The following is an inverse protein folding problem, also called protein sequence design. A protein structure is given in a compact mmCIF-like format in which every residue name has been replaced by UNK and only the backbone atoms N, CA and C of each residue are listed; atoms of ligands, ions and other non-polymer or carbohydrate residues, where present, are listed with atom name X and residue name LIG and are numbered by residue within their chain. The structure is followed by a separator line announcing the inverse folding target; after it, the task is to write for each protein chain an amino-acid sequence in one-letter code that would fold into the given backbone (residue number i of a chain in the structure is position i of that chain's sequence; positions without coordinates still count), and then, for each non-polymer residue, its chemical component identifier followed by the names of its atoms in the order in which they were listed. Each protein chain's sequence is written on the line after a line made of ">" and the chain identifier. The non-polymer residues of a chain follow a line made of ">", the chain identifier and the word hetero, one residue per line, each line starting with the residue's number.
data_IF_935570468592
#
_entry.id   IF_935570468592
#
_cell.length_a   1.000
_cell.length_b   1.000
_cell.length_c   1.000
_cell.angle_alpha   90.00
_cell.angle_beta   90.00
_cell.angle_gamma   90.00
#
_symmetry.space_group_name_H-M   'P 1'
#
loop_
_entity.id
_entity.type
_entity.pdbx_description
1 polymer ?
#
# COMPACT_ATOMS: atom_id res chain seq x y z
N UNK A 1 -90.85 74.14 38.46
CA UNK A 1 -89.93 73.72 39.19
C UNK A 1 -89.17 75.06 39.11
N UNK A 2 -88.29 75.09 40.30
CA UNK A 2 -87.45 76.45 40.17
C UNK A 2 -86.14 76.62 39.51
N UNK A 3 -86.13 77.65 39.18
CA UNK A 3 -85.12 77.76 38.11
C UNK A 3 -83.78 77.90 38.78
N UNK A 4 -82.51 77.51 38.05
CA UNK A 4 -81.48 77.47 38.66
C UNK A 4 -80.71 78.59 38.64
N UNK A 5 -79.85 79.04 39.69
CA UNK A 5 -79.35 80.58 39.82
C UNK A 5 -77.89 81.01 38.83
N UNK A 6 -78.37 81.99 37.89
CA UNK A 6 -77.15 82.42 37.25
C UNK A 6 -75.85 81.68 37.96
N UNK A 7 -75.67 82.01 38.68
CA UNK A 7 -74.10 81.75 39.46
C UNK A 7 -73.56 80.42 40.02
N UNK A 8 -74.91 79.72 39.62
CA UNK A 8 -75.00 77.87 40.08
C UNK A 8 -74.33 77.36 38.56
N UNK A 9 -75.39 78.14 37.66
CA UNK A 9 -74.75 77.94 35.85
C UNK A 9 -73.07 78.07 35.57
N UNK A 10 -72.81 79.49 36.33
CA UNK A 10 -71.51 79.81 35.64
C UNK A 10 -70.30 78.98 36.68
N UNK A 11 -70.61 78.61 37.74
CA UNK A 11 -69.83 77.65 38.43
C UNK A 11 -69.69 76.30 38.02
N UNK A 12 -70.60 75.59 37.88
CA UNK A 12 -70.79 74.87 36.77
C UNK A 12 -69.82 74.36 35.42
N UNK A 13 -70.68 75.53 34.77
CA UNK A 13 -69.59 76.11 33.33
C UNK A 13 -68.06 75.88 33.77
N UNK A 14 -67.74 76.69 34.55
CA UNK A 14 -66.48 76.79 35.33
C UNK A 14 -65.37 75.15 35.64
N UNK A 15 -66.32 74.46 36.48
CA UNK A 15 -66.32 73.28 36.56
C UNK A 15 -65.61 72.24 35.43
N UNK A 16 -66.93 72.54 34.55
CA UNK A 16 -66.38 71.89 33.70
C UNK A 16 -65.42 72.05 32.40
N UNK A 17 -65.08 73.52 32.05
CA UNK A 17 -63.86 74.29 31.77
C UNK A 17 -62.40 73.78 32.11
N UNK A 18 -62.62 73.79 33.71
CA UNK A 18 -61.47 73.35 34.93
C UNK A 18 -61.03 72.04 34.32
N UNK A 19 -62.27 70.99 34.24
CA UNK A 19 -62.34 69.34 33.99
C UNK A 19 -61.57 69.25 32.62
N UNK A 20 -61.89 70.20 31.82
CA UNK A 20 -61.96 70.14 29.91
C UNK A 20 -60.21 70.21 30.43
N UNK A 21 -59.96 71.70 30.71
CA UNK A 21 -58.50 71.90 31.19
C UNK A 21 -57.13 71.12 31.79
N UNK A 22 -58.28 70.29 32.50
CA UNK A 22 -56.97 69.36 33.51
C UNK A 22 -57.07 67.75 32.44
N UNK A 23 -57.49 67.18 31.12
CA UNK A 23 -57.12 66.70 30.57
C UNK A 23 -56.02 66.85 29.46
N UNK A 24 -55.25 65.60 30.19
CA UNK A 24 -53.57 65.81 29.80
C UNK A 24 -52.80 64.52 28.68
N UNK A 25 -54.22 64.10 28.22
CA UNK A 25 -53.84 62.73 27.00
C UNK A 25 -53.04 63.46 25.69
N UNK A 26 -52.88 64.58 25.96
CA UNK A 26 -51.33 64.92 24.84
C UNK A 26 -49.97 64.80 25.46
N UNK A 27 -50.45 65.40 26.86
CA UNK A 27 -48.48 65.09 27.76
C UNK A 27 -48.45 63.84 27.70
N UNK A 28 -49.31 62.78 28.19
CA UNK A 28 -49.46 61.20 28.43
C UNK A 28 -49.07 60.90 26.59
N UNK A 29 -49.52 61.57 25.84
CA UNK A 29 -49.10 60.73 24.62
C UNK A 29 -47.78 61.24 24.18
N UNK A 30 -47.26 61.97 24.63
CA UNK A 30 -45.60 62.68 23.91
C UNK A 30 -44.55 61.93 25.42
N UNK A 31 -45.14 61.78 26.60
CA UNK A 31 -44.35 61.45 27.62
C UNK A 31 -43.77 59.11 27.09
N UNK A 32 -45.50 58.88 26.57
CA UNK A 32 -45.40 57.89 26.15
C UNK A 32 -44.41 57.37 25.14
N UNK A 33 -44.15 58.32 24.06
CA UNK A 33 -43.46 58.14 22.80
C UNK A 33 -42.36 58.57 23.20
N UNK A 34 -41.41 59.41 24.03
CA UNK A 34 -40.30 59.64 24.41
C UNK A 34 -39.58 58.89 25.20
N UNK A 35 -40.68 57.90 25.99
CA UNK A 35 -40.07 56.79 26.85
C UNK A 35 -39.73 55.44 25.75
N UNK A 36 -40.71 55.56 25.06
CA UNK A 36 -40.79 54.36 23.64
C UNK A 36 -39.34 54.40 22.77
N UNK A 37 -39.44 55.59 22.66
CA UNK A 37 -38.18 55.96 21.78
C UNK A 37 -36.63 55.76 21.98
N UNK A 38 -36.75 56.35 23.80
CA UNK A 38 -35.78 55.74 24.68
C UNK A 38 -35.21 54.23 24.62
N UNK A 39 -36.63 53.36 25.24
CA UNK A 39 -36.30 52.22 24.86
C UNK A 39 -35.78 51.10 23.64
N UNK A 40 -36.49 52.02 22.31
CA UNK A 40 -35.88 51.23 21.24
C UNK A 40 -34.54 51.66 21.10
N UNK A 41 -34.14 52.92 21.36
CA UNK A 41 -33.08 53.21 21.22
C UNK A 41 -31.78 51.88 22.67
N UNK A 42 -31.72 51.87 23.54
CA UNK A 42 -31.88 50.83 24.09
C UNK A 42 -31.77 49.30 23.78
N UNK A 43 -32.09 48.54 22.84
CA UNK A 43 -32.09 47.52 21.97
C UNK A 43 -30.94 47.27 21.42
N UNK A 44 -30.33 46.04 22.25
CA UNK A 44 -28.60 46.00 21.48
C UNK A 44 -28.47 44.97 20.25
N UNK A 45 -29.88 43.90 19.85
CA UNK A 45 -29.86 44.14 18.83
C UNK A 45 -30.72 43.98 17.97
N UNK A 46 -31.32 45.27 17.41
CA UNK A 46 -31.97 46.05 16.26
C UNK A 46 -30.63 46.27 15.38
N UNK A 47 -31.10 46.43 14.18
CA UNK A 47 -30.23 47.26 13.38
C UNK A 47 -30.82 48.75 13.53
N UNK A 48 -29.74 49.40 13.11
CA UNK A 48 -30.16 51.40 12.96
C UNK A 48 -31.36 51.23 12.21
N UNK A 49 -31.60 50.29 11.56
CA UNK A 49 -32.62 50.91 10.40
C UNK A 49 -33.64 50.37 10.64
N UNK A 50 -33.96 49.06 11.78
CA UNK A 50 -35.07 48.61 12.14
C UNK A 50 -35.15 50.00 13.44
N UNK A 51 -34.30 50.44 14.16
CA UNK A 51 -34.90 51.11 15.21
C UNK A 51 -34.98 52.38 14.90
N UNK A 52 -34.84 52.85 13.50
CA UNK A 52 -35.43 54.08 12.79
C UNK A 52 -36.82 53.89 12.30
N UNK A 53 -36.76 52.72 11.77
CA UNK A 53 -38.30 52.19 11.19
C UNK A 53 -39.03 52.19 12.56
N UNK A 54 -38.84 51.89 13.49
CA UNK A 54 -40.10 51.24 14.91
C UNK A 54 -39.77 53.34 15.14
N UNK A 55 -38.94 53.80 15.46
CA UNK A 55 -38.84 55.61 15.94
C UNK A 55 -39.98 56.35 14.84
N UNK A 56 -40.38 56.16 13.97
CA UNK A 56 -40.82 56.51 12.81
C UNK A 56 -42.40 56.76 13.09
N UNK A 57 -42.69 55.33 13.61
CA UNK A 57 -44.43 54.06 13.99
C UNK A 57 -44.14 54.98 15.30
N UNK A 58 -43.51 55.03 16.28
CA UNK A 58 -43.94 55.51 17.63
C UNK A 58 -44.04 57.37 17.48
N UNK A 59 -43.74 58.03 16.56
CA UNK A 59 -43.76 59.29 15.66
C UNK A 59 -45.29 59.49 15.27
N UNK A 60 -45.69 58.50 14.62
CA UNK A 60 -47.03 58.29 13.40
C UNK A 60 -47.87 57.81 14.62
N UNK A 61 -48.09 57.03 15.89
CA UNK A 61 -48.71 56.83 16.96
C UNK A 61 -50.07 57.47 17.54
N UNK A 62 -51.28 57.71 17.22
CA UNK A 62 -52.05 58.80 17.85
C UNK A 62 -52.38 58.61 19.20
N UNK A 63 -52.53 58.08 19.83
CA UNK A 63 -52.53 57.34 21.29
C UNK A 63 -51.58 56.20 22.15
N UNK A 64 -51.53 56.55 23.20
CA UNK A 64 -50.84 56.06 24.13
C UNK A 64 -50.82 54.37 24.04
N UNK A 65 -52.21 53.93 23.26
CA UNK A 65 -51.52 52.23 23.34
C UNK A 65 -51.42 51.79 21.94
N UNK A 66 -51.05 53.00 20.80
CA UNK A 66 -50.18 52.49 19.58
C UNK A 66 -49.20 52.76 19.73
N UNK A 67 -48.91 53.80 20.79
CA UNK A 67 -47.33 53.91 21.15
C UNK A 67 -46.50 52.54 22.09
N UNK A 68 -47.43 52.16 22.70
CA UNK A 68 -46.64 50.45 23.12
C UNK A 68 -46.83 49.52 22.52
N UNK A 69 -47.76 49.46 21.85
CA UNK A 69 -47.68 48.18 20.91
C UNK A 69 -46.83 48.47 19.49
N UNK A 70 -46.02 49.56 19.49
CA UNK A 70 -44.65 50.12 18.91
C UNK A 70 -43.46 49.41 19.42
N UNK A 71 -43.56 49.50 21.25
CA UNK A 71 -42.56 49.19 21.64
C UNK A 71 -42.54 47.94 22.20
N UNK A 72 -43.32 47.31 22.24
CA UNK A 72 -43.74 45.65 22.12
C UNK A 72 -43.19 44.97 20.95
N UNK A 73 -43.95 45.57 19.70
CA UNK A 73 -43.15 44.81 18.62
C UNK A 73 -41.53 45.02 18.76
N UNK A 74 -41.25 46.17 19.00
CA UNK A 74 -39.62 46.38 19.44
C UNK A 74 -38.68 45.10 19.80
N UNK A 75 -39.46 45.04 21.60
CA UNK A 75 -38.80 43.59 21.53
C UNK A 75 -38.78 42.81 21.25
N UNK A 76 -40.12 42.30 20.70
CA UNK A 76 -39.92 41.05 19.79
C UNK A 76 -39.43 40.49 18.78
N UNK A 77 -39.35 41.92 18.23
CA UNK A 77 -37.91 41.83 16.77
C UNK A 77 -36.29 42.18 17.56
N UNK A 78 -36.29 42.79 19.16
CA UNK A 78 -34.66 43.02 19.26
C UNK A 78 -34.63 41.25 19.79
N UNK A 79 -35.99 40.62 20.19
CA UNK A 79 -35.21 38.89 20.55
C UNK A 79 -34.83 37.88 19.31
N UNK A 80 -36.01 38.46 18.27
CA UNK A 80 -35.66 37.60 17.26
C UNK A 80 -34.19 38.03 16.70
N UNK A 81 -33.72 39.03 16.22
CA UNK A 81 -32.69 39.34 15.97
C UNK A 81 -31.38 39.21 16.78
N UNK A 82 -31.71 38.99 18.05
CA UNK A 82 -31.02 38.69 19.04
C UNK A 82 -30.44 36.93 18.80
N UNK A 83 -31.21 35.87 18.61
CA UNK A 83 -31.37 34.66 17.83
C UNK A 83 -30.88 34.70 16.85
N UNK A 84 -31.02 35.98 15.84
CA UNK A 84 -30.08 35.33 13.99
C UNK A 84 -28.92 35.24 14.52
N UNK A 85 -28.37 36.85 15.35
CA UNK A 85 -27.24 36.87 15.56
C UNK A 85 -26.18 35.73 16.22
N UNK A 86 -27.26 34.83 17.62
CA UNK A 86 -26.73 34.14 17.82
C UNK A 86 -26.20 32.47 17.11
N UNK A 87 -27.06 32.73 16.35
CA UNK A 87 -27.06 31.45 15.31
C UNK A 87 -26.09 31.66 14.09
N UNK A 88 -25.05 32.60 14.04
CA UNK A 88 -24.46 32.73 12.93
C UNK A 88 -23.18 32.78 13.76
N UNK A 89 -22.90 33.29 15.51
CA UNK A 89 -21.68 33.97 16.02
C UNK A 89 -20.85 32.24 15.96
N UNK A 90 -20.73 31.49 15.77
CA UNK A 90 -19.82 29.96 15.64
C UNK A 90 -19.58 29.92 14.30
N UNK A 91 -20.03 30.44 12.99
CA UNK A 91 -19.65 30.30 11.76
C UNK A 91 -17.94 29.82 11.15
N UNK A 92 -17.15 30.58 12.02
CA UNK A 92 -15.80 29.98 11.52
C UNK A 92 -15.43 29.15 12.20
N UNK A 93 -15.46 28.57 13.66
CA UNK A 93 -15.65 27.44 14.40
C UNK A 93 -15.97 26.72 13.66
N UNK A 94 -17.55 26.52 13.01
CA UNK A 94 -18.65 25.82 11.99
C UNK A 94 -17.13 24.97 11.10
N UNK A 95 -17.33 26.57 10.42
CA UNK A 95 -16.32 26.03 9.02
C UNK A 95 -14.93 25.61 9.07
N UNK A 96 -14.07 25.37 10.21
CA UNK A 96 -12.92 24.75 10.55
C UNK A 96 -13.43 23.40 10.95
N UNK A 97 -14.31 23.31 11.43
CA UNK A 97 -14.12 21.51 11.44
C UNK A 97 -14.37 20.60 11.10
N UNK A 98 -13.86 19.50 11.12
CA UNK A 98 -14.05 18.18 10.64
C UNK A 98 -15.62 17.66 10.40
N UNK A 99 -16.39 18.06 10.97
CA UNK A 99 -17.82 17.79 10.23
C UNK A 99 -18.57 18.87 9.25
N UNK A 100 -17.97 20.09 9.12
CA UNK A 100 -18.51 20.58 8.15
C UNK A 100 -16.98 20.57 6.79
N UNK A 101 -15.89 20.30 6.74
CA UNK A 101 -14.85 20.00 5.92
C UNK A 101 -14.77 18.87 5.16
N UNK A 102 -16.08 17.56 5.93
CA UNK A 102 -15.88 16.49 5.27
C UNK A 102 -17.06 16.06 5.09
N UNK A 103 -18.21 17.21 5.10
CA UNK A 103 -19.48 17.25 4.86
C UNK A 103 -19.90 17.39 3.20
N UNK A 104 -20.81 16.57 2.41
CA UNK A 104 -21.15 16.85 1.25
C UNK A 104 -21.45 18.07 0.64
N UNK A 105 -21.04 18.45 -0.22
CA UNK A 105 -21.50 19.65 -0.75
C UNK A 105 -22.37 20.10 -0.95
N UNK A 106 -23.36 19.58 -0.98
CA UNK A 106 -24.97 20.22 -0.64
C UNK A 106 -25.37 20.83 0.29
N UNK A 107 -24.99 19.77 1.89
CA UNK A 107 -25.30 20.07 3.31
C UNK A 107 -23.95 21.39 3.51
N UNK A 108 -23.01 21.68 2.83
CA UNK A 108 -22.11 22.64 2.89
C UNK A 108 -22.56 23.97 2.43
N UNK A 109 -23.38 23.74 0.99
CA UNK A 109 -23.83 24.56 0.07
C UNK A 109 -24.92 25.73 1.01
N UNK A 110 -26.31 24.73 1.87
CA UNK A 110 -27.28 24.61 2.60
C UNK A 110 -26.45 25.92 3.76
N UNK A 111 -26.14 25.32 4.39
CA UNK A 111 -25.25 25.56 5.42
C UNK A 111 -24.75 27.40 5.16
N UNK A 112 -23.83 27.40 4.34
CA UNK A 112 -23.43 28.80 3.89
C UNK A 112 -24.23 29.66 3.50
N UNK A 113 -25.27 29.52 2.29
CA UNK A 113 -26.48 29.82 2.13
C UNK A 113 -27.64 30.40 3.12
N UNK A 114 -27.95 29.55 4.15
CA UNK A 114 -28.33 30.02 5.59
C UNK A 114 -27.71 30.83 6.30
N UNK A 115 -26.27 30.79 6.65
CA UNK A 115 -25.31 32.05 7.11
C UNK A 115 -25.49 33.06 6.37
N UNK A 116 -25.61 32.92 5.17
CA UNK A 116 -25.35 34.29 3.69
C UNK A 116 -26.60 35.73 4.35
N UNK A 117 -27.91 34.27 4.62
CA UNK A 117 -29.19 35.34 4.34
C UNK A 117 -28.98 36.19 5.57
N UNK A 118 -28.83 35.04 6.93
CA UNK A 118 -28.99 35.80 7.83
C UNK A 118 -27.86 36.77 7.88
N UNK A 119 -26.46 36.95 7.39
CA UNK A 119 -25.99 37.77 7.19
C UNK A 119 -26.35 39.30 6.28
N UNK A 120 -27.12 38.85 5.05
CA UNK A 120 -28.22 40.07 4.60
C UNK A 120 -29.14 40.68 5.55
N UNK A 121 -29.74 40.04 5.91
CA UNK A 121 -30.49 40.60 7.54
C UNK A 121 -29.85 41.79 8.26
N UNK A 122 -28.52 41.24 8.84
CA UNK A 122 -28.04 41.53 9.86
C UNK A 122 -27.37 42.93 9.74
N UNK A 123 -26.81 42.78 8.81
CA UNK A 123 -25.82 44.32 7.75
C UNK A 123 -26.67 44.70 6.43
N UNK A 124 -27.93 44.51 6.49
CA UNK A 124 -29.07 45.51 5.75
C UNK A 124 -28.49 47.10 5.80
N UNK A 125 -28.67 47.37 4.55
CA UNK A 125 -28.27 48.78 4.53
C UNK A 125 -29.20 49.48 3.94
N UNK A 126 -30.57 49.11 3.53
CA UNK A 126 -31.67 49.65 2.55
C UNK A 126 -33.18 48.93 3.14
N UNK A 127 -34.08 48.85 3.35
CA UNK A 127 -35.26 47.92 3.63
C UNK A 127 -35.21 47.40 4.65
N UNK A 128 -35.25 47.60 5.75
CA UNK A 128 -34.63 46.40 6.98
C UNK A 128 -36.34 45.66 7.42
N UNK A 129 -35.69 44.20 7.58
CA UNK A 129 -36.62 43.06 8.14
C UNK A 129 -37.45 43.30 8.86
N UNK A 130 -38.19 43.77 8.93
CA UNK A 130 -39.27 44.21 10.48
C UNK A 130 -40.18 43.10 11.01
N UNK A 131 -39.94 41.84 10.19
CA UNK A 131 -40.82 40.06 10.52
C UNK A 131 -39.82 39.88 11.05
N UNK A 132 -40.65 39.44 12.84
CA UNK A 132 -39.90 39.17 13.80
C UNK A 132 -39.92 37.21 13.29
N UNK A 133 -41.20 36.93 12.93
CA UNK A 133 -41.11 35.54 12.62
C UNK A 133 -40.49 34.69 11.46
N UNK A 134 -40.12 35.89 10.61
CA UNK A 134 -39.34 35.85 9.39
C UNK A 134 -37.81 35.12 9.80
N UNK A 135 -37.54 36.51 10.95
CA UNK A 135 -35.89 36.15 11.60
C UNK A 135 -35.65 34.94 11.98
N UNK A 136 -36.90 34.65 12.90
CA UNK A 136 -36.66 33.38 13.31
C UNK A 136 -36.55 32.67 12.58
N UNK A 137 -37.34 32.46 11.63
CA UNK A 137 -37.39 31.17 10.99
C UNK A 137 -35.99 30.68 9.69
N UNK A 138 -35.16 32.44 9.66
CA UNK A 138 -34.03 32.45 9.39
C UNK A 138 -32.68 31.89 10.13
N UNK A 139 -32.78 32.13 11.66
CA UNK A 139 -32.20 31.57 13.05
C UNK A 139 -32.43 29.87 12.47
N UNK A 140 -33.51 29.75 12.38
CA UNK A 140 -33.66 28.06 12.67
C UNK A 140 -32.98 27.43 11.61
N UNK A 141 -32.88 28.05 10.32
CA UNK A 141 -32.34 27.18 9.15
C UNK A 141 -31.11 27.58 9.37
N UNK A 142 -30.43 28.81 9.84
CA UNK A 142 -29.16 28.12 10.32
C UNK A 142 -28.62 26.90 11.39
N UNK A 143 -29.32 27.09 11.86
CA UNK A 143 -29.18 25.89 13.23
C UNK A 143 -29.53 24.49 12.67
N UNK A 144 -30.65 24.25 11.67
CA UNK A 144 -30.95 23.02 11.04
C UNK A 144 -30.04 22.68 10.12
N UNK A 145 -29.60 23.39 8.94
CA UNK A 145 -28.49 23.10 7.99
C UNK A 145 -26.92 23.40 8.68
N UNK A 146 -26.32 23.85 10.03
CA UNK A 146 -25.41 23.04 10.61
C UNK A 146 -25.16 22.02 11.08
N UNK A 147 -26.71 21.58 11.71
CA UNK A 147 -26.66 19.94 12.57
C UNK A 147 -27.14 19.13 10.97
N UNK A 148 -27.11 19.52 10.54
CA UNK A 148 -27.72 18.60 9.25
C UNK A 148 -25.77 18.35 8.45
N UNK A 149 -24.85 19.38 8.85
CA UNK A 149 -23.53 18.63 8.36
C UNK A 149 -22.88 17.30 8.91
N UNK A 150 -22.68 16.46 7.74
CA UNK A 150 -22.37 15.10 8.13
C UNK A 150 -20.84 14.68 7.77
N UNK A 151 -20.11 15.48 8.17
CA UNK A 151 -18.61 14.91 7.76
C UNK A 151 -18.21 14.41 8.79
N UNK A 152 -19.18 13.87 9.90
CA UNK A 152 -18.41 13.07 11.20
C UNK A 152 -19.03 11.83 10.00
N UNK A 153 -20.16 11.60 10.24
CA UNK A 153 -20.58 10.26 9.54
C UNK A 153 -20.07 9.81 8.21
N UNK A 154 -19.53 10.38 7.14
CA UNK A 154 -18.61 10.34 5.90
C UNK A 154 -17.34 9.62 6.32
N UNK A 155 -16.84 9.96 7.44
CA UNK A 155 -15.98 9.99 8.14
C UNK A 155 -15.91 8.48 8.63
N UNK A 156 -16.68 7.99 9.48
CA UNK A 156 -16.91 6.80 9.87
C UNK A 156 -17.29 5.96 8.80
N UNK A 157 -17.98 6.20 7.33
CA UNK A 157 -17.81 5.72 6.73
C UNK A 157 -17.32 5.20 6.28
N UNK A 158 -15.90 5.94 6.12
CA UNK A 158 -15.14 6.23 5.05
C UNK A 158 -13.55 5.23 5.97
N UNK A 159 -13.84 5.07 7.51
CA UNK A 159 -13.07 4.30 8.06
C UNK A 159 -13.53 2.88 7.81
N UNK A 160 -15.07 2.59 7.36
CA UNK A 160 -15.33 1.36 7.80
C UNK A 160 -15.29 0.54 6.30
N UNK A 161 -15.40 1.43 5.24
CA UNK A 161 -14.39 1.16 3.84
C UNK A 161 -12.81 0.88 3.36
N UNK A 162 -12.24 1.39 4.61
CA UNK A 162 -11.04 1.61 4.60
C UNK A 162 -10.43 0.10 4.99
N UNK A 163 -11.07 -0.67 6.36
CA UNK A 163 -11.31 -1.61 7.26
C UNK A 163 -11.89 -3.01 6.85
N UNK A 164 -13.09 -2.76 5.76
CA UNK A 164 -13.28 -3.63 4.75
C UNK A 164 -11.89 -3.85 4.14
N UNK A 165 -11.47 -3.27 3.11
CA UNK A 165 -10.81 -3.25 2.13
C UNK A 165 -9.26 -4.01 2.89
N UNK A 166 -9.40 -3.35 3.69
CA UNK A 166 -7.91 -4.40 4.54
C UNK A 166 -8.15 -5.47 4.95
N UNK A 167 -9.03 -5.77 5.91
CA UNK A 167 -9.32 -7.11 5.95
C UNK A 167 -9.81 -8.44 4.88
N UNK A 168 -10.29 -7.67 3.43
CA UNK A 168 -10.46 -8.22 2.30
C UNK A 168 -9.25 -8.36 1.35
N UNK A 169 -8.15 -8.29 2.01
CA UNK A 169 -6.55 -8.07 0.96
C UNK A 169 -6.12 -9.25 1.67
N UNK A 170 -6.18 -10.29 0.65
CA UNK A 170 -5.63 -11.85 0.88
C UNK A 170 -4.43 -11.79 1.26
N UNK A 171 -3.37 -10.98 0.41
CA UNK A 171 -2.16 -11.20 0.20
C UNK A 171 -1.43 -10.35 1.31
N UNK A 172 -1.97 -9.85 2.15
CA UNK A 172 -1.20 -9.21 3.17
C UNK A 172 -1.36 -9.53 4.75
N UNK A 173 -0.14 -9.77 4.74
CA UNK A 173 0.11 -10.79 5.88
C UNK A 173 -0.65 -9.78 7.51
N UNK A 174 -0.64 -10.73 8.55
CA UNK A 174 -1.43 -10.04 10.00
C UNK A 174 -1.12 -8.37 9.98
N UNK A 175 0.26 -8.24 10.40
CA UNK A 175 0.52 -7.23 10.93
C UNK A 175 0.74 -6.07 10.27
N UNK A 176 0.77 -6.31 8.95
CA UNK A 176 0.42 -5.11 7.50
C UNK A 176 -1.03 -4.84 7.94
N UNK A 177 -1.74 -5.85 8.25
CA UNK A 177 -3.36 -5.31 7.83
C UNK A 177 -3.15 -5.00 9.91
N UNK A 178 -2.62 -5.30 10.91
CA UNK A 178 -3.23 -4.21 11.78
C UNK A 178 -2.62 -3.04 12.03
N UNK A 179 -1.05 -2.95 11.49
CA UNK A 179 -0.66 -1.68 11.14
C UNK A 179 -1.68 -0.65 10.23
N UNK A 180 -1.58 -1.20 9.27
CA UNK A 180 -3.16 -0.01 8.48
C UNK A 180 -4.11 0.22 9.14
N UNK A 181 -4.74 -0.71 9.93
CA UNK A 181 -5.79 -0.81 10.91
C UNK A 181 -5.90 0.46 11.63
N UNK A 182 -4.62 0.47 12.16
CA UNK A 182 -4.24 1.41 12.84
C UNK A 182 -4.34 2.58 12.60
N UNK A 183 -4.00 2.76 11.22
CA UNK A 183 -3.73 4.57 10.48
C UNK A 183 -5.05 4.58 10.40
N UNK A 184 -6.22 3.78 9.77
CA UNK A 184 -7.69 4.04 9.80
C UNK A 184 -8.09 4.36 11.27
N UNK A 185 -7.79 3.94 12.20
CA UNK A 185 -8.25 4.29 13.13
C UNK A 185 -7.99 5.71 13.71
N UNK A 186 -6.85 6.33 13.51
CA UNK A 186 -5.68 7.63 13.40
C UNK A 186 -6.51 8.54 12.77
N UNK A 187 -7.35 8.19 11.59
CA UNK A 187 -7.49 8.88 10.19
C UNK A 187 -8.50 10.19 10.81
N UNK A 188 -7.88 11.55 10.86
CA UNK A 188 -8.87 12.44 11.36
C UNK A 188 -9.57 12.90 10.28
N UNK A 189 -9.26 13.04 8.49
CA UNK A 189 -9.93 13.35 7.71
C UNK A 189 -10.94 11.95 6.64
N UNK A 190 -12.09 12.08 6.03
CA UNK A 190 -12.52 11.30 4.97
C UNK A 190 -11.11 11.00 3.77
N UNK A 191 -10.15 11.95 3.57
CA UNK A 191 -9.21 11.92 2.57
C UNK A 191 -8.34 10.93 3.26
N UNK A 192 -7.98 11.03 4.60
CA UNK A 192 -6.53 9.96 4.89
C UNK A 192 -7.01 9.00 5.38
N UNK A 193 -8.50 8.10 5.67
CA UNK A 193 -9.12 6.80 5.71
C UNK A 193 -8.86 6.32 4.23
N UNK A 194 -9.36 7.36 3.30
CA UNK A 194 -9.15 6.86 1.70
C UNK A 194 -8.01 6.51 1.81
N UNK A 195 -7.01 7.54 1.44
CA UNK A 195 -5.08 7.29 1.62
C UNK A 195 -4.61 6.03 2.18
N UNK A 196 -5.11 5.53 3.40
CA UNK A 196 -4.93 4.50 3.85
C UNK A 196 -5.57 3.38 3.27
N UNK A 197 -6.56 3.23 2.82
CA UNK A 197 -7.53 2.11 1.78
C UNK A 197 -6.81 2.14 0.90
N UNK A 198 -6.17 3.20 -0.42
CA UNK A 198 -5.82 3.06 -1.22
C UNK A 198 -4.32 1.95 -1.40
N UNK A 199 -3.54 2.60 -0.40
CA UNK A 199 -2.27 2.10 0.46
C UNK A 199 -2.32 0.47 0.42
N UNK A 200 -3.41 0.00 1.05
CA UNK A 200 -3.69 -1.42 1.72
C UNK A 200 -4.00 -2.07 0.77
N UNK A 201 -5.08 -1.53 -1.04
CA UNK A 201 -5.26 -1.70 -1.87
C UNK A 201 -3.91 -1.86 -2.91
N UNK A 202 -2.95 -1.10 -2.98
CA UNK A 202 -1.62 -1.23 -3.83
C UNK A 202 -0.48 -2.35 -3.33
N UNK A 203 -0.54 -1.95 -1.64
CA UNK A 203 0.28 -2.99 -1.02
C UNK A 203 -0.48 -4.66 -0.91
N UNK A 204 -1.41 -5.10 -0.93
CA UNK A 204 -1.61 -6.00 -1.22
C UNK A 204 -1.32 -6.87 -2.46
N UNK A 205 -1.79 -5.89 -3.66
CA UNK A 205 -0.82 -6.00 -5.61
C UNK A 205 0.18 -6.40 -4.79
N UNK A 206 1.44 -5.39 -4.50
CA UNK A 206 2.68 -6.02 -4.28
C UNK A 206 3.15 -6.88 -3.86
N UNK A 207 2.09 -7.63 -2.77
CA UNK A 207 2.07 -8.74 -2.05
C UNK A 207 1.79 -9.84 -2.86
N UNK A 208 1.11 -9.85 -3.39
CA UNK A 208 0.56 -11.09 -4.70
C UNK A 208 1.67 -11.20 -5.38
N UNK A 209 2.46 -10.09 -6.34
CA UNK A 209 3.56 -10.24 -6.99
C UNK A 209 4.76 -10.65 -6.31
N UNK A 210 5.29 -10.45 -5.10
CA UNK A 210 5.91 -10.71 -4.10
C UNK A 210 6.14 -12.25 -4.33
N UNK A 211 4.71 -12.92 -3.80
CA UNK A 211 4.02 -14.52 -3.19
C UNK A 211 4.57 -14.90 -4.69
N UNK A 212 4.36 -14.35 -6.11
CA UNK A 212 4.54 -15.22 -7.05
C UNK A 212 6.17 -15.34 -7.11
N UNK A 213 6.43 -14.27 -7.12
CA UNK A 213 8.33 -14.29 -7.37
C UNK A 213 8.97 -15.22 -7.14
N UNK A 214 8.28 -15.85 -5.67
CA UNK A 214 9.19 -16.83 -4.96
C UNK A 214 8.09 -18.40 -4.56
N UNK A 215 7.12 -18.23 -5.45
CA UNK A 215 5.88 -19.70 -6.06
C UNK A 215 7.24 -20.56 -6.24
N UNK A 216 8.13 -20.40 -7.29
CA UNK A 216 8.91 -21.63 -7.67
C UNK A 216 10.33 -22.03 -6.84
N UNK A 217 10.38 -21.29 -5.66
CA UNK A 217 11.58 -21.82 -4.85
C UNK A 217 12.25 -23.22 -5.09
N UNK A 218 11.48 -23.37 -4.61
CA UNK A 218 11.90 -25.28 -4.02
C UNK A 218 12.14 -26.11 -5.91
N UNK A 219 11.64 -25.69 -6.78
CA UNK A 219 11.79 -25.71 -8.27
C UNK A 219 13.44 -25.25 -8.83
N UNK A 220 13.74 -24.17 -8.39
CA UNK A 220 14.66 -23.36 -9.02
C UNK A 220 15.36 -24.41 -8.09
N UNK A 221 15.82 -23.81 -6.39
CA UNK A 221 16.72 -25.04 -5.50
C UNK A 221 16.69 -26.32 -6.41
N UNK A 222 16.15 -27.29 -6.71
CA UNK A 222 16.18 -28.58 -7.62
C UNK A 222 16.60 -28.56 -8.72
N UNK A 223 17.16 -27.54 -9.96
CA UNK A 223 17.37 -27.73 -10.52
C UNK A 223 18.48 -27.50 -11.26
N UNK A 224 19.15 -28.05 -12.26
CA UNK A 224 20.70 -27.97 -12.62
C UNK A 224 21.23 -26.65 -12.10
N UNK A 225 20.30 -25.40 -13.05
CA UNK A 225 20.97 -24.38 -13.42
C UNK A 225 21.03 -23.72 -11.89
N UNK A 226 20.36 -23.86 -10.33
CA UNK A 226 21.36 -23.72 -9.30
C UNK A 226 22.10 -24.69 -8.60
N UNK A 227 21.81 -26.39 -8.91
CA UNK A 227 22.78 -26.44 -8.09
C UNK A 227 24.42 -26.47 -8.89
N UNK A 228 24.52 -26.50 -9.88
CA UNK A 228 25.71 -26.38 -10.40
C UNK A 228 25.97 -24.56 -10.61
N UNK A 229 25.20 -23.64 -10.36
CA UNK A 229 25.78 -22.50 -10.00
C UNK A 229 26.58 -22.43 -8.94
N UNK A 230 27.24 -20.75 -9.39
CA UNK A 230 28.11 -20.07 -8.40
C UNK A 230 27.67 -20.07 -7.14
N UNK A 231 28.86 -20.54 -5.76
CA UNK A 231 28.06 -20.57 -4.64
C UNK A 231 27.71 -19.01 -4.33
N UNK A 232 28.62 -17.84 -4.69
CA UNK A 232 28.15 -16.66 -4.44
C UNK A 232 26.47 -16.47 -4.97
N UNK A 233 26.08 -17.03 -6.33
CA UNK A 233 24.90 -16.55 -7.12
C UNK A 233 23.98 -17.66 -6.62
N UNK A 234 24.18 -18.16 -5.75
CA UNK A 234 23.33 -19.19 -4.70
C UNK A 234 23.16 -18.68 -3.79
N UNK A 235 23.81 -18.35 -3.02
CA UNK A 235 23.90 -17.29 -1.99
C UNK A 235 22.95 -16.11 -1.99
N UNK A 236 23.17 -15.69 -3.14
CA UNK A 236 22.63 -14.27 -3.84
C UNK A 236 21.15 -14.52 -3.92
N UNK A 237 20.63 -15.28 -4.29
CA UNK A 237 19.54 -15.76 -4.49
C UNK A 237 18.81 -16.32 -3.76
N UNK A 238 19.37 -17.43 -2.38
CA UNK A 238 18.80 -17.51 -1.14
C UNK A 238 18.29 -16.72 -0.06
N UNK A 239 19.88 -15.49 -0.41
CA UNK A 239 19.24 -14.36 0.63
C UNK A 239 17.99 -13.68 -0.04
N UNK A 240 18.02 -13.11 -0.94
CA UNK A 240 16.90 -12.31 -1.78
C UNK A 240 15.54 -13.45 -1.45
N UNK A 241 15.56 -14.33 -1.77
CA UNK A 241 14.16 -15.50 -1.34
C UNK A 241 14.11 -15.47 0.39
N UNK A 242 14.71 -15.30 1.16
CA UNK A 242 14.53 -15.06 3.00
C UNK A 242 14.27 -13.62 3.04
N UNK A 243 14.60 -12.53 2.49
CA UNK A 243 14.06 -11.46 2.62
C UNK A 243 12.97 -11.28 2.20
N UNK A 244 11.96 -12.03 0.99
CA UNK A 244 11.09 -11.92 0.61
C UNK A 244 9.88 -12.78 0.97
N UNK A 245 10.37 -13.67 2.07
CA UNK A 245 9.54 -14.84 3.01
C UNK A 245 9.50 -13.20 4.07
N UNK A 246 10.46 -12.81 5.01
CA UNK A 246 10.35 -12.14 5.88
C UNK A 246 9.13 -11.24 5.62
N UNK A 247 9.32 -10.66 4.24
CA UNK A 247 7.86 -9.78 4.19
C UNK A 247 6.56 -10.36 4.48
N UNK A 248 6.68 -11.52 3.19
CA UNK A 248 5.10 -12.40 3.76
C UNK A 248 5.19 -12.76 4.86
N UNK A 249 5.49 -13.00 5.85
CA UNK A 249 5.38 -13.49 7.25
C UNK A 249 5.12 -12.09 8.28
N UNK A 250 5.76 -10.80 7.61
CA UNK A 250 5.86 -9.92 8.80
C UNK A 250 6.89 -9.82 9.53
N UNK A 251 7.86 -10.45 9.48
CA UNK A 251 8.80 -10.74 10.08
C UNK A 251 9.96 -10.01 10.07
N UNK A 252 11.16 -8.99 10.89
CA UNK A 252 10.27 -9.02 12.52
C UNK A 252 9.26 -8.54 12.34
N UNK A 253 9.66 -7.57 11.38
CA UNK A 253 7.91 -6.37 11.33
C UNK A 253 7.46 -5.82 10.03
N UNK A 254 6.01 -5.30 10.15
CA UNK A 254 5.35 -5.40 8.77
C UNK A 254 5.94 -4.13 8.05
N UNK A 255 6.02 -4.24 6.76
CA UNK A 255 6.74 -3.59 5.54
C UNK A 255 5.08 -2.83 5.26
N UNK A 256 5.44 -1.81 5.15
CA UNK A 256 4.29 -1.03 5.08
C UNK A 256 4.44 -0.15 2.99
N UNK A 257 5.70 -0.20 2.97
CA UNK A 257 5.87 0.78 1.97
C UNK A 257 6.06 -0.38 0.50
N UNK A 258 4.91 0.18 -0.79
CA UNK A 258 4.76 -0.60 -1.79
C UNK A 258 6.07 -0.65 -2.67
N UNK A 259 6.90 -0.03 -2.54
CA UNK A 259 7.98 0.16 -3.27
C UNK A 259 9.09 -0.73 -2.82
N UNK A 260 9.10 -0.70 -1.15
CA UNK A 260 10.29 -1.82 -0.55
C UNK A 260 9.75 -3.48 -1.44
N UNK A 261 8.22 -3.46 -1.27
CA UNK A 261 7.50 -5.25 -1.52
C UNK A 261 7.89 -5.66 -3.40
N UNK A 262 7.84 -4.50 -3.94
CA UNK A 262 8.01 -4.43 -5.30
C UNK A 262 9.79 -4.42 -5.64
N UNK A 263 10.42 -3.90 -4.97
CA UNK A 263 11.89 -4.37 -4.61
C UNK A 263 12.67 -5.48 -4.64
N UNK A 264 11.53 -6.57 -3.48
CA UNK A 264 12.21 -7.72 -2.97
C UNK A 264 11.36 -8.45 -4.24
N UNK A 265 10.45 -8.42 -4.79
CA UNK A 265 10.50 -8.94 -5.38
C UNK A 265 10.93 -9.21 -7.01
N UNK A 266 11.18 -8.07 -7.38
CA UNK A 266 12.46 -7.59 -8.37
C UNK A 266 13.89 -8.36 -8.16
N UNK A 267 14.25 -8.19 -6.85
CA UNK A 267 15.53 -8.52 -6.58
C UNK A 267 15.38 -10.17 -6.48
N UNK A 268 14.59 -11.07 -6.25
CA UNK A 268 14.28 -12.36 -6.20
C UNK A 268 14.45 -12.65 -8.13
N UNK A 269 13.99 -12.20 -8.84
CA UNK A 269 13.57 -12.39 -10.20
C UNK A 269 14.99 -12.28 -10.67
N UNK A 270 15.93 -11.09 -10.21
CA UNK A 270 17.13 -10.78 -10.90
C UNK A 270 18.00 -11.63 -10.41
N UNK A 271 18.14 -12.23 -9.44
CA UNK A 271 18.98 -13.66 -8.67
C UNK A 271 18.63 -14.60 -9.06
N UNK A 272 17.62 -14.83 -9.50
CA UNK A 272 17.43 -16.40 -10.04
C UNK A 272 17.55 -16.19 -11.52
N UNK A 273 17.64 -15.42 -12.25
CA UNK A 273 18.00 -14.85 -13.56
C UNK A 273 19.48 -15.06 -13.43
N UNK A 274 20.27 -14.85 -12.89
CA UNK A 274 21.58 -14.48 -12.04
C UNK A 274 22.10 -15.83 -12.33
N UNK A 275 21.62 -17.03 -11.56
CA UNK A 275 21.70 -17.96 -11.88
C UNK A 275 22.50 -19.01 -12.74
N UNK A 276 23.60 -19.40 -12.90
CA UNK A 276 24.53 -19.78 -14.07
C UNK A 276 25.04 -20.70 -14.29
N UNK A 277 24.31 -22.20 -13.43
CA UNK A 277 24.82 -23.44 -12.89
C UNK A 277 24.96 -24.54 -14.88
N UNK A 278 23.44 -23.72 -15.78
CA UNK A 278 23.74 -24.46 -16.78
C UNK A 278 24.82 -24.19 -17.46
N UNK A 279 25.51 -22.89 -17.77
CA UNK A 279 26.72 -22.24 -18.28
C UNK A 279 27.92 -23.25 -17.83
N UNK A 280 28.01 -23.36 -16.10
CA UNK A 280 28.82 -23.55 -16.18
C UNK A 280 29.25 -25.67 -16.13
N UNK A 281 28.01 -25.93 -16.02
CA UNK A 281 27.78 -27.61 -16.51
C UNK A 281 28.55 -27.21 -18.04
N UNK A 282 27.77 -27.00 -18.76
CA UNK A 282 28.23 -27.12 -20.31
C UNK A 282 29.88 -26.50 -20.35
N UNK A 283 30.42 -25.33 -19.93
CA UNK A 283 31.59 -25.56 -20.19
C UNK A 283 32.12 -26.36 -19.54
N UNK A 284 32.28 -26.97 -17.83
CA UNK A 284 33.05 -28.01 -18.17
C UNK A 284 32.67 -29.40 -18.89
N UNK A 285 31.89 -30.08 -19.11
CA UNK A 285 31.79 -30.79 -19.89
C UNK A 285 32.58 -30.65 -21.23
N UNK A 286 32.39 -29.01 -21.80
CA UNK A 286 33.87 -28.76 -23.04
C UNK A 286 34.95 -28.89 -22.46
N UNK A 287 35.03 -28.91 -21.41
CA UNK A 287 36.64 -28.90 -20.86
C UNK A 287 37.06 -30.36 -20.30
N UNK A 288 36.08 -31.26 -19.54
CA UNK A 288 35.85 -32.90 -19.88
C UNK A 288 36.81 -33.38 -20.87
N UNK A 289 35.91 -33.29 -22.42
CA UNK A 289 35.81 -33.51 -23.75
C UNK A 289 37.22 -33.30 -23.99
N UNK A 290 37.71 -32.06 -24.11
CA UNK A 290 39.03 -32.01 -24.64
C UNK A 290 40.00 -32.13 -23.61
N UNK A 291 40.23 -32.63 -22.29
CA UNK A 291 40.87 -33.39 -21.64
C UNK A 291 40.75 -35.05 -22.16
N UNK A 292 39.68 -35.16 -22.18
CA UNK A 292 39.80 -37.07 -22.65
C UNK A 292 40.56 -36.84 -24.49
N UNK A 293 40.00 -36.09 -25.13
CA UNK A 293 40.74 -36.03 -26.54
C UNK A 293 42.15 -36.13 -26.29
N UNK A 294 42.94 -35.20 -25.85
CA UNK A 294 43.88 -34.92 -25.22
C UNK A 294 45.14 -36.81 -24.74
N UNK A 295 44.06 -37.27 -23.87
CA UNK A 295 44.52 -38.40 -23.63
C UNK A 295 45.03 -39.57 -24.83
N UNK A 296 46.34 -39.53 -24.77
CA UNK A 296 47.26 -40.37 -26.28
C UNK A 296 47.46 -41.56 -25.90
N UNK A 297 46.53 -42.44 -24.76
CA UNK A 297 47.17 -43.98 -24.21
C UNK A 297 45.63 -44.64 -24.85
N UNK A 298 44.91 -43.75 -24.70
CA UNK A 298 43.64 -44.41 -24.39
C UNK A 298 43.08 -44.86 -26.53
N UNK A 299 42.14 -46.31 -26.69
CA UNK A 299 41.61 -46.05 -27.83
C UNK A 299 41.17 -44.77 -28.16
N UNK A 300 40.21 -44.93 -29.41
CA UNK A 300 38.97 -44.28 -29.49
C UNK A 300 37.92 -44.75 -29.30
N UNK A 301 37.09 -45.83 -29.19
CA UNK A 301 36.31 -46.54 -28.56
C UNK A 301 36.19 -46.15 -27.01
N UNK A 302 37.15 -46.43 -26.45
CA UNK A 302 36.94 -45.86 -25.34
C UNK A 302 37.13 -44.35 -24.77
N UNK A 303 37.56 -43.15 -25.22
CA UNK A 303 37.70 -41.90 -25.54
C UNK A 303 36.14 -41.62 -25.96
N UNK A 304 35.48 -42.39 -26.94
CA UNK A 304 34.01 -42.57 -27.33
C UNK A 304 33.06 -42.73 -26.19
N UNK A 305 33.41 -43.59 -25.49
CA UNK A 305 32.53 -43.96 -24.28
C UNK A 305 32.70 -42.92 -22.62
N UNK A 306 33.71 -42.65 -22.97
CA UNK A 306 33.92 -41.33 -22.04
C UNK A 306 33.23 -40.08 -22.30
N UNK A 307 33.49 -40.22 -23.23
CA UNK A 307 32.39 -38.58 -23.65
C UNK A 307 30.92 -38.91 -23.77
N UNK A 308 30.39 -39.92 -24.24
CA UNK A 308 29.34 -40.34 -23.82
C UNK A 308 28.83 -40.15 -22.09
N UNK A 309 30.05 -40.56 -21.15
CA UNK A 309 29.33 -40.68 -19.63
C UNK A 309 29.63 -39.06 -19.32
N UNK A 310 30.32 -38.10 -19.90
CA UNK A 310 30.70 -36.96 -19.86
C UNK A 310 29.42 -36.36 -20.18
N UNK A 311 28.64 -36.61 -21.61
CA UNK A 311 27.03 -35.97 -22.22
C UNK A 311 26.09 -36.03 -20.55
N UNK A 312 26.40 -37.78 -20.17
CA UNK A 312 25.14 -38.10 -19.20
C UNK A 312 25.37 -37.42 -17.74
N UNK A 313 26.30 -36.72 -17.42
CA UNK A 313 26.82 -36.06 -16.14
C UNK A 313 25.86 -34.90 -15.98
N UNK A 314 25.12 -35.05 -15.36
CA UNK A 314 24.39 -33.72 -14.75
C UNK A 314 24.35 -32.45 -14.08
N UNK A 315 26.07 -33.00 -12.96
CA UNK A 315 26.20 -32.15 -11.89
C UNK A 315 28.05 -31.70 -12.63
N UNK A 316 28.53 -30.84 -12.16
CA UNK A 316 29.98 -30.18 -12.15
C UNK A 316 30.75 -31.66 -11.31
N UNK A 317 30.39 -32.39 -10.30
CA UNK A 317 30.85 -33.47 -9.90
C UNK A 317 31.08 -34.60 -10.59
N UNK A 318 29.61 -34.83 -11.49
CA UNK A 318 29.36 -36.08 -12.21
C UNK A 318 30.42 -35.99 -13.55
N UNK A 319 30.68 -34.43 -13.91
CA UNK A 319 31.47 -34.68 -15.30
C UNK A 319 33.40 -34.49 -14.61
N UNK A 320 33.80 -34.40 -13.55
CA UNK A 320 34.47 -34.23 -12.91
C UNK A 320 35.26 -35.61 -12.29
N UNK A 321 33.94 -36.36 -11.77
CA UNK A 321 34.44 -37.98 -11.81
C UNK A 321 34.40 -39.05 -13.12
N UNK A 322 34.28 -38.50 -14.30
CA UNK A 322 34.58 -38.82 -15.21
C UNK A 322 35.68 -38.58 -15.90
N UNK A 323 36.15 -36.96 -15.67
CA UNK A 323 37.53 -37.11 -15.92
C UNK A 323 38.58 -37.29 -15.12
N UNK A 324 38.17 -37.88 -13.65
CA UNK A 324 39.32 -38.50 -12.98
C UNK A 324 39.49 -40.43 -13.62
N UNK A 325 37.92 -40.21 -14.28
CA UNK A 325 37.94 -42.18 -14.19
C UNK A 325 38.69 -42.21 -15.61
N UNK A 326 38.89 -41.04 -16.75
CA UNK A 326 39.51 -40.91 -17.99
C UNK A 326 41.09 -40.90 -17.47
N UNK A 327 41.59 -40.40 -16.60
CA UNK A 327 43.24 -40.38 -16.18
C UNK A 327 43.40 -41.81 -16.06
N UNK A 328 42.92 -42.48 -15.06
CA UNK A 328 43.38 -43.86 -14.34
C UNK A 328 43.03 -44.54 -15.74
N UNK A 329 42.13 -44.55 -16.58
CA UNK A 329 42.38 -45.17 -17.78
C UNK A 329 42.93 -45.33 -18.48
N UNK A 330 43.51 -44.38 -18.78
CA UNK A 330 44.53 -44.06 -19.59
C UNK A 330 45.83 -44.24 -18.83
N UNK A 331 46.09 -44.05 -17.86
CA UNK A 331 47.55 -44.96 -17.15
C UNK A 331 47.74 -46.21 -17.27
N UNK A 332 46.23 -46.77 -16.53
CA UNK A 332 46.93 -48.17 -17.13
C UNK A 332 46.78 -48.36 -18.49
N UNK A 333 46.10 -47.66 -19.55
CA UNK A 333 46.40 -48.28 -20.88
C UNK A 333 48.10 -47.72 -21.53
N UNK A 334 48.50 -47.07 -20.39
CA UNK A 334 49.94 -46.88 -20.56
C UNK A 334 50.99 -48.03 -20.43
N UNK A 335 50.53 -48.48 -19.27
CA UNK A 335 51.30 -49.60 -18.31
C UNK A 335 50.48 -50.85 -19.48
N UNK A 336 49.63 -51.18 -19.70
CA UNK A 336 49.61 -52.38 -21.32
C UNK A 336 50.34 -52.16 -22.49
N UNK A 337 50.08 -50.54 -22.73
CA UNK A 337 50.94 -50.34 -24.66
C UNK A 337 52.59 -50.62 -23.39
N UNK A 338 53.14 -50.01 -22.49
CA UNK A 338 54.71 -50.38 -22.27
C UNK A 338 55.06 -52.19 -22.03
N UNK A 339 54.19 -52.72 -21.28
CA UNK A 339 54.16 -53.74 -21.47
C UNK A 339 54.57 -55.15 -23.08
N UNK A 340 53.79 -54.29 -23.82
CA UNK A 340 54.28 -54.95 -25.06
C UNK A 340 55.07 -54.42 -25.90
N UNK A 341 55.26 -53.12 -25.36
CA UNK A 341 56.47 -52.34 -26.53
C UNK A 341 58.22 -53.09 -26.90
N UNK A 342 58.28 -54.22 -25.79
CA UNK A 342 59.56 -54.77 -26.24
C UNK A 342 59.06 -56.14 -26.92
N UNK A 343 58.03 -56.89 -27.34
CA UNK A 343 57.93 -57.66 -27.83
C UNK A 343 58.66 -58.21 -28.89
N UNK A 344 58.84 -57.40 -30.06
CA UNK A 344 59.98 -57.67 -31.09
C UNK A 344 61.16 -58.50 -30.03
N UNK A 345 62.14 -57.76 -29.19
CA UNK A 345 63.10 -58.08 -28.73
C UNK A 345 63.16 -59.47 -28.00
N UNK A 346 62.08 -59.45 -27.10
CA UNK A 346 61.98 -60.48 -26.30
C UNK A 346 61.81 -61.57 -27.14
N UNK A 347 61.27 -62.08 -28.72
CA UNK A 347 60.70 -62.79 -29.12
C UNK A 347 62.40 -62.91 -30.04
N UNK A 348 62.96 -62.43 -30.03
CA UNK A 348 64.21 -62.37 -30.73
C UNK A 348 65.30 -62.90 -29.70
N UNK A 349 65.09 -62.67 -28.55
CA UNK A 349 65.74 -63.21 -27.53
C UNK A 349 65.98 -64.63 -27.27
N UNK A 350 67.34 -65.29 -26.61
CA UNK A 350 67.47 -66.53 -26.96
C UNK A 350 66.58 -67.19 -25.65
N UNK A 351 66.30 -66.66 -24.73
CA UNK A 351 65.28 -67.01 -23.69
C UNK A 351 63.65 -67.25 -24.20
N UNK A 352 63.61 -66.45 -25.12
CA UNK A 352 62.63 -67.17 -26.11
C UNK A 352 62.24 -68.26 -26.80
N UNK A 353 63.42 -67.79 -27.77
CA UNK A 353 63.76 -69.09 -28.64
C UNK A 353 64.01 -70.52 -28.04
N UNK A 354 64.58 -70.65 -27.28
CA UNK A 354 64.78 -71.89 -26.13
C UNK A 354 63.93 -72.39 -25.33
N UNK A 355 62.84 -71.13 -25.19
CA UNK A 355 61.34 -71.75 -24.35
C UNK A 355 60.87 -72.81 -24.36
N UNK A 356 60.08 -73.65 -23.57
CA UNK A 356 58.85 -74.48 -24.01
C UNK A 356 58.24 -74.22 -24.52
N UNK A 357 57.45 -75.00 -25.88
CA UNK A 357 56.18 -74.65 -26.47
C UNK A 357 55.08 -74.24 -26.00
N UNK A 358 54.86 -74.86 -24.25
CA UNK A 358 53.57 -73.91 -23.41
C UNK A 358 54.06 -72.55 -23.12
N UNK A 359 55.62 -72.59 -22.88
CA UNK A 359 55.74 -71.11 -22.45
C UNK A 359 56.00 -69.88 -23.04
N UNK A 360 55.91 -69.93 -24.86
CA UNK A 360 56.02 -69.74 -25.79
C UNK A 360 54.55 -69.17 -25.73
N UNK A 361 53.79 -69.71 -26.25
CA UNK A 361 52.53 -70.12 -26.51
C UNK A 361 51.80 -68.70 -25.69
N UNK A 362 51.65 -69.28 -23.64
CA UNK A 362 51.28 -68.74 -22.81
C UNK A 362 51.67 -66.66 -23.34
N UNK A 363 53.05 -66.91 -23.33
CA UNK A 363 53.69 -65.44 -23.43
C UNK A 363 52.48 -64.71 -24.72
N UNK A 364 53.03 -65.36 -25.80
CA UNK A 364 52.04 -64.90 -27.18
C UNK A 364 50.36 -64.68 -26.93
N UNK A 365 49.74 -65.91 -25.94
CA UNK A 365 48.18 -65.95 -25.54
C UNK A 365 48.26 -63.79 -24.88
N UNK A 366 49.13 -63.82 -23.80
CA UNK A 366 49.22 -62.66 -23.23
C UNK A 366 49.19 -61.39 -24.16
N UNK A 367 50.15 -61.60 -24.64
CA UNK A 367 50.49 -60.06 -25.80
C UNK A 367 49.48 -60.29 -26.82
N UNK A 368 48.89 -61.15 -27.52
CA UNK A 368 47.16 -61.29 -28.04
C UNK A 368 46.19 -60.43 -27.65
N UNK A 369 46.25 -60.86 -26.10
CA UNK A 369 45.28 -60.58 -25.48
C UNK A 369 45.32 -58.89 -24.87
N UNK A 370 46.41 -58.57 -24.56
CA UNK A 370 47.03 -57.29 -24.42
C UNK A 370 46.92 -56.27 -25.75
N UNK A 371 47.01 -57.04 -27.03
CA UNK A 371 46.78 -56.17 -28.27
C UNK A 371 45.52 -56.01 -28.76
N UNK A 372 44.29 -57.18 -28.33
CA UNK A 372 43.39 -57.06 -28.41
C UNK A 372 42.42 -55.86 -27.66
N UNK A 373 42.70 -55.52 -26.47
CA UNK A 373 42.28 -54.64 -25.73
C UNK A 373 42.72 -53.34 -26.22
N UNK A 374 44.14 -52.79 -26.65
CA UNK A 374 44.59 -51.92 -27.31
C UNK A 374 44.02 -51.35 -28.58
N UNK A 375 43.29 -52.12 -29.55
CA UNK A 375 42.97 -52.42 -30.93
C UNK A 375 41.11 -52.30 -30.83
N UNK A 376 40.65 -52.59 -29.69
CA UNK A 376 39.19 -52.27 -29.51
C UNK A 376 38.57 -51.04 -30.48
N UNK A 377 37.64 -51.49 -31.17
CA UNK A 377 36.99 -50.53 -32.29
C UNK A 377 35.36 -50.37 -31.62
N UNK A 378 35.24 -51.45 -30.82
CA UNK A 378 33.47 -51.36 -30.19
C UNK A 378 33.72 -52.04 -28.79
N UNK A 379 32.78 -51.73 -28.15
CA UNK A 379 32.50 -52.32 -26.73
C UNK A 379 34.05 -52.59 -25.80
N UNK A 380 34.89 -51.06 -25.88
CA UNK A 380 36.01 -51.08 -25.42
C UNK A 380 36.10 -51.56 -23.88
N UNK A 381 37.08 -52.25 -23.73
CA UNK A 381 37.54 -52.33 -21.67
C UNK A 381 37.32 -51.38 -21.19
N UNK A 382 36.34 -50.72 -20.55
CA UNK A 382 37.00 -49.36 -19.76
C UNK A 382 37.13 -49.41 -18.21
N UNK A 383 37.34 -50.58 -17.56
CA UNK A 383 37.76 -51.33 -16.33
C UNK A 383 39.24 -51.08 -16.49
N UNK A 384 39.65 -50.33 -15.18
CA UNK A 384 41.17 -50.11 -15.71
C UNK A 384 41.73 -51.31 -14.67
N UNK A 385 41.24 -52.22 -14.25
CA UNK A 385 41.55 -53.06 -13.26
C UNK A 385 41.89 -54.24 -14.13
N UNK A 386 40.65 -54.44 -15.28
CA UNK A 386 41.08 -55.40 -16.53
C UNK A 386 42.28 -55.34 -17.43
N UNK A 387 42.43 -53.99 -17.41
CA UNK A 387 43.84 -53.48 -18.40
C UNK A 387 44.66 -53.99 -17.56
N UNK A 388 44.99 -53.63 -16.14
CA UNK A 388 45.69 -54.09 -15.26
C UNK A 388 46.07 -55.19 -14.95
N UNK A 389 45.02 -55.85 -15.12
CA UNK A 389 45.37 -57.58 -14.66
C UNK A 389 46.04 -57.89 -16.68
N UNK A 390 45.55 -57.56 -17.66
CA UNK A 390 45.86 -57.73 -18.82
C UNK A 390 47.55 -57.65 -18.92
N UNK A 391 47.45 -56.16 -18.28
CA UNK A 391 49.42 -56.36 -18.18
C UNK A 391 50.47 -56.92 -17.53
N UNK A 392 49.87 -57.72 -16.44
CA UNK A 392 50.45 -58.31 -15.33
C UNK A 392 50.32 -59.63 -16.03
N UNK A 393 49.43 -60.15 -16.76
CA UNK A 393 49.80 -61.57 -17.75
C UNK A 393 51.12 -61.31 -18.88
N UNK A 394 50.63 -59.98 -19.79
CA UNK A 394 52.55 -59.93 -20.17
C UNK A 394 53.49 -60.15 -19.28
N UNK A 395 53.59 -59.28 -18.59
CA UNK A 395 55.04 -58.89 -17.50
C UNK A 395 55.29 -60.50 -16.93
N UNK A 396 54.05 -61.39 -16.38
CA UNK A 396 54.66 -62.31 -15.58
C UNK A 396 55.17 -63.08 -16.19
N UNK A 397 55.04 -63.59 -17.25
CA UNK A 397 55.26 -64.33 -18.74
C UNK A 397 56.57 -63.88 -19.68
N UNK A 398 56.99 -62.74 -19.81
CA UNK A 398 58.40 -62.36 -20.23
C UNK A 398 59.59 -62.96 -19.79
#
# INVERSE_FOLDING_TARGET
>A
GGNTSKADVDNALNAVTRAKAALNGADNLRNAKTTATNTINGLPHLTQLQKDNLKHQVEQAQNVAGVNGVKDKGNTLNTAMGALRTSIQNDNTTKTSQNYLDASDSNKNNYNTAVNNANGVINATNTPNMDANAINGMANQVNTTKAALNGAQNLAQAKTNATNTINNAHDLNQKQKDALKTQVNNAQRVSDANNVQHTATELNSAMTALKAAIADKERTKASGNYVNADQEKRQAYDSKVTNAENIINGTPNATLTVNDVNSAASQVNAAKTALNGDNNLRVAKEHANNTIDGLAQLNNAQKAKLKEQVQSATTLDGVQTVKNSSQTLNTAMKGLRDSIANEATIKAGQNYTDASPNNRNEYDSAVTAAKAIINQTSNPTMEPNTITQATSQVTTKE
#
